data_IF_657441436156
#
_entry.id   IF_657441436156
#
_cell.length_a   1.000
_cell.length_b   1.000
_cell.length_c   1.000
_cell.angle_alpha   90.00
_cell.angle_beta   90.00
_cell.angle_gamma   90.00
#
_symmetry.space_group_name_H-M   'P 1'
#
loop_
_entity.id
_entity.type
_entity.pdbx_description
1 polymer ?
#
# COMPACT_ATOMS: atom_id res chain seq x y z
N UNK A 1 -14.31 -9.90 3.99
CA UNK A 1 -15.62 -8.88 5.09
C UNK A 1 -17.13 -9.56 4.65
N UNK A 2 -17.89 -9.32 5.56
CA UNK A 2 -19.10 -10.50 5.68
C UNK A 2 -20.00 -9.17 4.90
N UNK A 3 -20.95 -9.14 4.16
CA UNK A 3 -22.14 -8.23 3.68
C UNK A 3 -22.39 -7.14 4.45
N UNK A 4 -23.40 -7.73 5.62
CA UNK A 4 -23.92 -7.16 6.57
C UNK A 4 -22.71 -5.82 7.15
N UNK A 5 -21.50 -6.30 7.32
CA UNK A 5 -20.32 -5.22 7.65
C UNK A 5 -20.34 -3.99 6.87
N UNK A 6 -20.55 -4.06 5.93
CA UNK A 6 -19.95 -3.57 4.53
C UNK A 6 -21.67 -2.55 4.09
N UNK A 7 -22.70 -3.32 4.48
CA UNK A 7 -23.67 -2.22 4.79
C UNK A 7 -23.60 -1.59 5.68
N UNK A 8 -23.25 -1.83 6.79
CA UNK A 8 -23.00 -0.69 8.04
C UNK A 8 -22.04 0.23 7.63
N UNK A 9 -21.16 0.08 7.35
CA UNK A 9 -20.32 1.14 6.60
C UNK A 9 -21.01 1.78 5.66
N UNK A 10 -22.04 1.98 4.89
CA UNK A 10 -22.65 2.72 3.87
C UNK A 10 -23.50 4.03 5.24
N UNK A 11 -23.98 2.96 5.65
CA UNK A 11 -24.90 3.50 7.04
C UNK A 11 -23.86 4.60 7.59
N UNK A 12 -23.00 4.60 7.95
CA UNK A 12 -22.17 5.32 9.21
C UNK A 12 -21.33 6.20 8.32
N UNK A 13 -21.07 6.11 7.00
CA UNK A 13 -20.05 6.59 6.39
C UNK A 13 -20.68 7.36 4.91
N UNK A 14 -22.07 6.59 4.57
CA UNK A 14 -22.75 7.08 3.20
C UNK A 14 -22.21 6.30 2.45
N UNK A 15 -22.67 6.30 1.14
CA UNK A 15 -22.78 6.06 -0.24
C UNK A 15 -22.65 6.80 -1.73
N UNK A 16 -21.68 6.96 -2.31
CA UNK A 16 -20.75 5.46 -2.20
C UNK A 16 -19.55 5.92 -1.55
N UNK A 17 -19.10 4.54 -0.99
CA UNK A 17 -17.77 4.49 -0.06
C UNK A 17 -16.91 3.42 -0.92
N UNK A 18 -15.50 3.81 -0.74
CA UNK A 18 -14.22 2.67 -0.57
C UNK A 18 -14.34 2.08 0.46
N UNK A 19 -13.63 0.43 0.58
CA UNK A 19 -13.78 -0.08 1.70
C UNK A 19 -12.13 -1.00 1.10
N UNK A 20 -11.29 -1.24 1.84
CA UNK A 20 -9.97 -1.53 2.17
C UNK A 20 -9.93 -2.72 2.55
N UNK A 21 -9.31 -3.60 2.56
CA UNK A 21 -8.99 -5.18 3.37
C UNK A 21 -7.39 -5.03 3.50
N UNK A 22 -7.05 -4.87 4.63
CA UNK A 22 -5.66 -4.34 5.23
C UNK A 22 -5.26 -5.72 5.38
N UNK A 23 -6.09 -6.78 6.01
CA UNK A 23 -5.68 -8.22 5.70
C UNK A 23 -5.40 -9.13 4.73
N UNK A 24 -6.29 -8.51 3.82
CA UNK A 24 -5.87 -9.37 2.59
C UNK A 24 -4.83 -8.37 1.60
N UNK A 25 -4.33 -7.05 1.85
CA UNK A 25 -3.26 -6.21 1.06
C UNK A 25 -1.77 -6.95 1.53
N UNK A 26 -1.52 -7.03 3.34
CA UNK A 26 -1.15 -8.16 3.63
C UNK A 26 -0.74 -9.34 3.09
N UNK A 27 -1.82 -10.27 3.17
CA UNK A 27 -1.44 -11.59 2.65
C UNK A 27 -1.12 -11.44 1.47
N UNK A 28 -1.30 -10.65 0.40
CA UNK A 28 -1.26 -10.37 -0.96
C UNK A 28 0.70 -9.95 -0.91
N UNK A 29 1.12 -9.11 -0.10
CA UNK A 29 2.54 -8.77 -0.22
C UNK A 29 3.46 -9.85 0.33
N UNK A 30 2.97 -10.49 1.49
CA UNK A 30 3.51 -11.59 2.07
C UNK A 30 3.77 -13.21 1.19
N UNK A 31 2.28 -13.14 0.52
CA UNK A 31 2.59 -14.30 -0.80
C UNK A 31 3.76 -13.91 -1.68
N UNK A 32 4.30 -12.39 -2.55
CA UNK A 32 4.67 -11.88 -3.19
C UNK A 32 6.34 -12.02 -2.24
N UNK A 33 6.66 -11.58 -1.31
CA UNK A 33 7.97 -11.87 -0.31
C UNK A 33 7.90 -13.30 -0.60
N UNK A 34 7.62 -14.36 0.04
CA UNK A 34 7.88 -15.60 0.29
C UNK A 34 7.88 -16.62 -1.43
N UNK A 35 7.16 -15.76 -2.43
CA UNK A 35 7.41 -16.59 -3.71
C UNK A 35 9.25 -16.24 -3.78
N UNK A 36 9.39 -15.83 -3.55
CA UNK A 36 11.22 -15.24 -3.70
C UNK A 36 12.04 -15.24 -2.43
N UNK A 37 11.57 -15.95 -1.42
CA UNK A 37 12.02 -16.65 -0.53
C UNK A 37 13.77 -17.07 -0.86
N UNK A 38 14.09 -17.61 -1.58
CA UNK A 38 15.58 -17.82 -2.12
C UNK A 38 16.58 -17.06 -2.57
N UNK A 39 15.92 -15.53 -2.68
CA UNK A 39 16.55 -14.42 -2.96
C UNK A 39 17.08 -13.53 -1.67
N UNK A 40 18.19 -13.68 -1.40
CA UNK A 40 19.17 -13.16 -0.18
C UNK A 40 18.51 -11.70 0.12
N UNK A 41 18.73 -11.21 -0.89
CA UNK A 41 18.29 -9.33 -0.83
C UNK A 41 16.91 -8.57 -1.80
N UNK A 42 15.77 -9.49 -1.51
CA UNK A 42 14.60 -8.98 -1.90
C UNK A 42 14.57 -7.45 -1.46
N UNK A 43 14.34 -6.75 -2.75
CA UNK A 43 13.14 -5.52 -2.11
C UNK A 43 11.66 -5.43 -3.00
N UNK A 44 11.21 -4.98 -2.77
CA UNK A 44 9.61 -5.08 -3.19
C UNK A 44 9.40 -3.68 -2.99
N UNK A 45 8.93 -2.66 -4.47
CA UNK A 45 8.46 -1.37 -4.63
C UNK A 45 7.58 -1.44 -5.31
N UNK A 46 6.44 -0.90 -4.36
CA UNK A 46 5.13 -0.49 -4.45
C UNK A 46 4.68 0.43 -5.67
N UNK A 47 4.27 0.04 -6.65
CA UNK A 47 3.65 1.27 -7.68
C UNK A 47 3.02 2.15 -6.90
N UNK A 48 3.00 3.57 -6.92
CA UNK A 48 2.30 4.36 -5.87
C UNK A 48 1.12 4.55 -6.53
N UNK A 49 1.23 4.88 -7.93
CA UNK A 49 0.04 5.08 -8.85
C UNK A 49 -1.51 4.03 -9.02
N UNK A 50 -1.09 3.20 -8.39
CA UNK A 50 -2.23 1.84 -7.89
C UNK A 50 -2.93 1.98 -7.17
N UNK A 51 -2.48 2.38 -5.88
CA UNK A 51 -3.53 3.03 -4.78
C UNK A 51 -2.15 3.80 -3.68
N UNK A 52 -2.46 5.53 -3.87
CA UNK A 52 -1.44 6.14 -3.41
C UNK A 52 -2.51 6.99 -2.10
N UNK A 53 -3.17 5.93 -1.53
CA UNK A 53 -3.72 6.43 -0.13
C UNK A 53 -2.97 6.63 0.52
N UNK A 54 -2.82 7.40 1.66
CA UNK A 54 -1.83 7.70 2.46
C UNK A 54 -1.52 6.44 3.50
N UNK A 55 -2.65 5.90 4.35
CA UNK A 55 -2.54 4.99 5.01
C UNK A 55 -2.54 3.71 4.98
N UNK A 56 -3.02 3.22 2.84
CA UNK A 56 -2.53 2.26 2.13
C UNK A 56 -0.77 1.90 2.32
N UNK A 57 -0.41 3.56 1.93
CA UNK A 57 1.60 3.60 2.12
C UNK A 57 1.83 3.28 3.56
N UNK A 58 1.15 3.90 4.32
CA UNK A 58 1.67 3.86 5.77
C UNK A 58 1.45 1.96 6.15
N UNK A 59 0.61 1.60 5.61
CA UNK A 59 0.75 -0.34 6.22
C UNK A 59 1.24 -1.43 5.12
N UNK A 60 1.79 -0.37 3.73
CA UNK A 60 2.70 -0.95 2.94
C UNK A 60 4.53 -0.86 3.23
N UNK A 61 4.44 0.46 3.95
CA UNK A 61 5.74 0.60 4.91
C UNK A 61 5.62 0.12 6.11
N UNK A 62 4.77 -0.44 7.03
CA UNK A 62 4.99 -1.14 8.35
C UNK A 62 5.46 -2.55 7.69
N UNK A 63 5.28 -3.09 6.14
CA UNK A 63 5.13 -4.38 6.47
C UNK A 63 6.74 -4.38 5.30
N UNK A 64 7.29 -3.68 5.24
CA UNK A 64 9.03 -3.38 4.87
C UNK A 64 8.96 -3.45 3.15
N UNK A 65 7.84 -2.85 2.22
CA UNK A 65 8.00 -2.25 0.88
C UNK A 65 8.50 -1.16 0.86
N UNK A 66 9.12 -1.02 -0.11
CA UNK A 66 9.59 0.25 -0.88
C UNK A 66 9.03 0.70 -1.70
N UNK A 67 9.22 1.93 -2.50
CA UNK A 67 7.80 2.89 -3.40
C UNK A 67 8.71 2.61 -4.57
N UNK A 68 7.76 2.69 -5.97
CA UNK A 68 8.06 3.18 -7.45
C UNK A 68 6.82 4.01 -7.46
N UNK A 69 7.25 5.69 -7.93
CA UNK A 69 6.52 6.20 -8.02
C UNK A 69 7.10 7.66 -9.63
N UNK A 70 6.35 7.90 -10.33
CA UNK A 70 6.14 8.74 -11.36
C UNK A 70 6.11 10.15 -11.36
N UNK A 71 5.54 10.29 -9.97
CA UNK A 71 5.64 11.89 -10.04
C UNK A 71 6.27 12.22 -8.74
N UNK A 72 6.25 13.45 -8.38
CA UNK A 72 6.63 14.36 -7.53
C UNK A 72 6.10 14.33 -6.53
N UNK A 73 4.59 14.35 -6.67
CA UNK A 73 3.59 13.97 -5.80
C UNK A 73 3.56 13.15 -5.12
N UNK A 74 3.93 12.09 -6.16
CA UNK A 74 3.49 10.40 -5.29
C UNK A 74 5.15 10.29 -4.42
N UNK A 75 6.23 11.07 -4.87
CA UNK A 75 7.59 11.26 -3.67
C UNK A 75 6.96 11.77 -2.58
N UNK A 76 6.42 13.10 -2.65
CA UNK A 76 6.17 13.67 -1.24
C UNK A 76 5.17 12.90 -0.58
N UNK A 77 4.28 12.68 -0.70
CA UNK A 77 3.36 11.62 -0.24
C UNK A 77 3.69 10.25 0.15
N UNK A 78 4.92 9.89 -0.09
CA UNK A 78 5.87 8.45 0.06
C UNK A 78 6.29 9.36 1.17
N UNK A 79 6.94 10.33 1.37
CA UNK A 79 7.42 11.08 2.14
C UNK A 79 7.27 11.13 3.63
N UNK A 80 5.52 11.41 3.17
CA UNK A 80 4.61 12.01 4.38
C UNK A 80 4.01 10.56 4.84
N UNK A 81 3.92 9.75 4.38
CA UNK A 81 3.81 8.52 4.73
C UNK A 81 4.65 8.01 5.44
N UNK A 82 5.68 8.20 6.02
CA UNK A 82 7.21 8.05 6.76
C UNK A 82 8.08 7.36 5.86
N UNK A 83 8.51 6.48 4.65
CA UNK A 83 8.97 6.09 3.90
C UNK A 83 10.47 7.26 4.12
N UNK A 84 11.49 6.76 3.72
CA UNK A 84 12.97 7.35 4.05
C UNK A 84 13.19 7.89 2.06
N UNK A 85 13.96 8.78 1.84
CA UNK A 85 13.74 8.97 0.70
C UNK A 85 14.90 7.74 -0.13
N UNK A 86 15.93 7.32 0.37
CA UNK A 86 16.36 5.89 -0.42
C UNK A 86 15.49 4.53 -0.22
N UNK A 87 14.15 5.09 -0.45
CA UNK A 87 13.27 4.04 -0.13
C UNK A 87 12.46 3.94 -1.60
N UNK A 88 12.50 5.28 -2.08
CA UNK A 88 11.79 5.50 -2.76
C UNK A 88 12.63 5.96 -4.23
N UNK A 89 11.51 4.99 -5.13
CA UNK A 89 12.65 5.20 -6.74
C UNK A 89 11.40 6.21 -7.51
N UNK A 90 12.19 6.89 -8.14
CA UNK A 90 11.55 8.08 -9.17
C UNK A 90 11.90 7.25 -10.29
N UNK A 91 10.86 7.03 -11.14
CA UNK A 91 10.55 6.40 -12.41
C UNK A 91 9.83 7.43 -13.70
N UNK A 92 10.10 8.51 -14.25
CA UNK A 92 9.58 9.42 -14.75
C UNK A 92 8.88 8.45 -16.00
#
# INVERSE_FOLDING_TARGET
MKNSTLLKITEDFGSPVYVYDSEKIQSQYKRLVNAFSKVDSLRINYAVKALSNISILKLLKSLGSSLDTVSVQEVQLGLKAGFKPESIIYTP
#
